data_IF_604199960197
#
_entry.id   IF_604199960197
#
_cell.length_a   1.000
_cell.length_b   1.000
_cell.length_c   1.000
_cell.angle_alpha   90.00
_cell.angle_beta   90.00
_cell.angle_gamma   90.00
#
_symmetry.space_group_name_H-M   'P 1'
#
loop_
_entity.id
_entity.type
_entity.pdbx_description
1 polymer ?
#
# COMPACT_ATOMS: atom_id res chain seq x y z
N UNK A 1 -22.81 16.57 -48.44
CA UNK A 1 -21.92 15.39 -48.31
C UNK A 1 -20.76 15.84 -48.56
N UNK A 2 -20.10 16.59 -47.46
CA UNK A 2 -18.71 17.09 -47.66
C UNK A 2 -17.94 15.44 -47.09
N UNK A 3 -16.72 15.58 -48.04
CA UNK A 3 -16.43 14.02 -47.57
C UNK A 3 -14.95 13.93 -47.29
N UNK A 4 -14.72 13.23 -45.58
CA UNK A 4 -13.98 13.46 -44.25
C UNK A 4 -12.63 13.30 -45.25
N UNK A 5 -11.81 14.21 -44.88
CA UNK A 5 -10.40 14.14 -45.30
C UNK A 5 -9.81 13.62 -44.34
N UNK A 6 -9.09 12.11 -44.57
CA UNK A 6 -8.67 11.26 -43.39
C UNK A 6 -7.66 12.22 -43.32
N UNK A 7 -7.04 12.35 -42.10
CA UNK A 7 -5.90 12.97 -41.57
C UNK A 7 -4.34 12.61 -42.13
N UNK A 8 -3.48 13.35 -42.50
CA UNK A 8 -2.25 13.09 -42.59
C UNK A 8 -1.31 11.54 -42.12
N UNK A 9 -1.12 10.24 -42.62
CA UNK A 9 -0.10 9.62 -42.22
C UNK A 9 0.93 10.00 -41.67
N UNK A 10 1.64 10.09 -40.78
CA UNK A 10 2.73 10.52 -41.01
C UNK A 10 4.02 9.22 -41.21
N UNK A 11 4.95 9.70 -42.22
CA UNK A 11 5.51 8.83 -42.56
C UNK A 11 7.48 8.66 -42.33
N UNK A 12 7.59 9.69 -41.44
CA UNK A 12 8.87 9.56 -40.18
C UNK A 12 9.12 8.65 -39.25
N UNK A 13 10.39 8.76 -39.41
CA UNK A 13 10.50 7.66 -38.07
C UNK A 13 9.64 8.21 -36.82
N UNK A 14 9.69 7.56 -35.75
CA UNK A 14 8.65 8.02 -34.65
C UNK A 14 9.65 9.08 -33.89
N UNK A 15 8.83 9.99 -33.56
CA UNK A 15 8.92 10.90 -33.02
C UNK A 15 9.84 10.85 -31.69
N UNK A 16 11.39 11.29 -31.38
CA UNK A 16 11.81 10.87 -30.38
C UNK A 16 11.43 11.94 -29.10
N UNK A 17 10.18 11.51 -28.80
CA UNK A 17 10.07 12.40 -27.43
C UNK A 17 10.95 12.90 -26.61
N UNK A 18 11.86 13.92 -26.75
CA UNK A 18 12.61 14.53 -25.57
C UNK A 18 11.86 15.17 -24.85
N UNK A 19 11.45 14.12 -23.39
CA UNK A 19 10.63 14.49 -22.16
C UNK A 19 12.08 15.12 -21.29
N UNK A 20 11.98 16.68 -20.76
CA UNK A 20 13.13 17.01 -19.96
C UNK A 20 13.48 15.58 -19.18
N UNK A 21 14.53 15.88 -19.05
CA UNK A 21 14.86 14.96 -17.70
C UNK A 21 14.22 15.47 -16.31
N UNK A 22 13.64 14.28 -15.91
CA UNK A 22 13.04 14.74 -14.25
C UNK A 22 13.91 15.08 -13.11
N UNK A 23 13.76 16.38 -12.77
CA UNK A 23 14.79 16.81 -12.21
C UNK A 23 14.57 16.03 -10.58
N UNK A 24 15.46 15.87 -10.08
CA UNK A 24 15.47 15.19 -8.82
C UNK A 24 15.47 16.28 -7.76
N UNK A 25 14.61 16.07 -6.49
CA UNK A 25 14.69 16.53 -5.29
C UNK A 25 15.16 15.94 -4.02
N UNK A 26 16.19 16.53 -3.45
CA UNK A 26 17.09 16.12 -2.77
C UNK A 26 16.34 16.28 -1.29
N UNK A 27 16.62 15.43 -0.11
CA UNK A 27 16.21 15.54 1.11
C UNK A 27 16.25 16.94 1.44
N UNK A 28 17.40 17.57 1.41
CA UNK A 28 17.73 19.22 1.68
C UNK A 28 16.10 19.79 1.23
N UNK A 29 16.40 20.01 -0.05
CA UNK A 29 15.74 20.35 -0.63
C UNK A 29 14.21 20.85 -0.91
N UNK A 30 13.50 19.10 -0.23
CA UNK A 30 12.20 19.21 0.06
C UNK A 30 12.17 19.96 1.58
N UNK A 31 13.28 19.24 2.28
CA UNK A 31 12.86 20.20 3.88
C UNK A 31 12.66 21.77 3.73
N UNK A 32 13.35 22.33 2.82
CA UNK A 32 13.56 23.48 2.54
C UNK A 32 12.16 24.10 2.33
N UNK A 33 11.29 22.83 1.40
CA UNK A 33 9.77 23.65 1.07
C UNK A 33 9.02 24.19 2.17
N UNK A 34 7.78 25.01 1.87
CA UNK A 34 6.68 25.50 2.33
C UNK A 34 6.28 24.00 3.36
N UNK A 35 5.82 24.23 4.17
CA UNK A 35 5.13 22.80 5.09
C UNK A 35 3.66 22.69 5.69
N UNK A 36 3.07 22.39 5.51
CA UNK A 36 1.52 22.10 6.41
C UNK A 36 1.75 21.23 7.86
N UNK A 37 1.08 21.44 9.03
CA UNK A 37 1.52 20.94 10.24
C UNK A 37 -0.11 19.70 10.36
N UNK A 38 0.48 18.85 10.52
CA UNK A 38 -0.52 17.71 11.12
C UNK A 38 -0.73 17.33 12.34
N UNK A 39 -2.09 16.87 12.83
CA UNK A 39 -1.89 15.76 14.13
C UNK A 39 -1.17 14.54 13.91
N UNK A 40 -1.47 13.61 14.67
CA UNK A 40 -0.60 12.59 14.89
C UNK A 40 -1.21 11.54 13.76
N UNK A 41 -2.22 11.75 13.63
CA UNK A 41 -3.15 11.15 12.33
C UNK A 41 -2.41 11.17 11.27
N UNK A 42 -1.78 12.14 10.76
CA UNK A 42 -1.69 12.39 9.63
C UNK A 42 -2.71 13.14 8.37
N UNK A 43 -4.05 12.67 9.32
CA UNK A 43 -5.28 13.02 8.34
C UNK A 43 -5.83 14.60 8.57
N UNK A 44 -5.67 15.19 9.26
CA UNK A 44 -6.40 16.16 10.03
C UNK A 44 -4.77 18.01 10.20
N UNK A 45 -4.90 18.78 9.60
CA UNK A 45 -4.11 20.15 9.76
C UNK A 45 -4.35 20.14 11.13
N UNK A 46 -2.73 20.67 11.79
CA UNK A 46 -2.90 21.50 13.17
C UNK A 46 -2.34 22.46 13.12
N UNK A 47 -2.18 23.03 14.39
CA UNK A 47 -1.61 23.85 14.55
C UNK A 47 0.29 23.54 15.02
N UNK A 48 0.36 22.76 15.50
CA UNK A 48 1.35 21.74 16.29
C UNK A 48 1.66 20.54 15.68
N UNK A 49 2.57 20.04 15.44
CA UNK A 49 2.66 18.36 14.91
C UNK A 49 3.41 17.77 14.04
N UNK A 50 3.27 17.67 13.06
CA UNK A 50 4.32 16.67 12.05
C UNK A 50 4.21 17.73 10.86
N UNK A 51 5.19 17.98 10.49
CA UNK A 51 5.11 18.82 9.24
C UNK A 51 5.82 18.34 7.95
N UNK A 52 4.73 18.32 7.29
CA UNK A 52 4.55 17.94 5.48
C UNK A 52 5.14 18.42 4.47
N UNK A 53 6.19 18.17 4.06
CA UNK A 53 5.58 19.40 2.43
C UNK A 53 4.61 19.87 1.92
N UNK A 54 4.42 20.99 1.52
CA UNK A 54 3.06 21.91 0.98
C UNK A 54 2.82 20.79 -0.75
N UNK A 55 3.85 20.38 -1.15
CA UNK A 55 3.50 20.08 -2.57
C UNK A 55 3.19 18.40 -1.94
N UNK A 56 3.01 17.84 -1.30
CA UNK A 56 2.62 16.33 -1.00
C UNK A 56 1.35 16.82 -0.16
N UNK A 57 1.16 17.57 0.55
CA UNK A 57 0.28 17.57 2.11
C UNK A 57 -1.25 18.39 0.80
N UNK A 58 -0.77 19.14 0.21
CA UNK A 58 -2.05 20.67 -0.31
C UNK A 58 -2.80 19.61 -1.25
N UNK A 59 -2.01 18.77 -2.31
CA UNK A 59 -3.02 17.86 -3.65
C UNK A 59 -3.70 17.12 -2.56
N UNK A 60 -3.31 16.39 -1.78
CA UNK A 60 -3.62 15.18 -0.81
C UNK A 60 -4.74 15.52 -0.40
N UNK A 61 -4.58 16.55 0.40
CA UNK A 61 -5.97 17.30 0.61
C UNK A 61 -7.12 17.58 0.20
N UNK A 62 -6.81 17.95 -0.91
CA UNK A 62 -7.57 18.46 -2.40
C UNK A 62 -8.02 17.00 -3.22
N UNK A 63 -7.34 16.14 -2.73
CA UNK A 63 -7.51 14.67 -3.50
C UNK A 63 -8.92 13.91 -2.31
N UNK A 64 -8.25 14.20 -0.83
CA UNK A 64 -9.46 13.80 -0.34
C UNK A 64 -10.62 13.96 -0.13
N UNK A 65 -10.82 15.32 -0.26
CA UNK A 65 -12.23 16.08 -0.01
C UNK A 65 -12.65 15.91 -1.30
N UNK A 66 -12.26 16.03 -2.57
CA UNK A 66 -13.07 15.47 -4.01
C UNK A 66 -12.98 13.86 -3.68
N UNK A 67 -11.96 13.06 -2.96
CA UNK A 67 -12.58 11.73 -3.10
C UNK A 67 -14.05 11.03 -2.21
N UNK A 68 -13.91 11.93 -1.08
CA UNK A 68 -15.24 12.14 -0.34
C UNK A 68 -16.51 12.53 -1.00
N UNK A 69 -16.30 13.80 -1.39
CA UNK A 69 -17.54 13.72 -2.02
C UNK A 69 -18.29 13.10 -3.28
N UNK A 70 -17.21 12.42 -4.08
CA UNK A 70 -17.61 11.56 -5.45
C UNK A 70 -18.06 10.58 -4.58
N UNK A 71 -17.22 9.96 -3.33
CA UNK A 71 -18.11 8.32 -3.51
C UNK A 71 -18.97 8.16 -2.78
N UNK A 72 -19.45 10.15 -1.99
CA UNK A 72 -20.85 10.21 -1.36
C UNK A 72 -21.75 9.83 -2.25
N UNK A 73 -21.44 10.59 -2.80
CA UNK A 73 -22.67 10.82 -3.72
C UNK A 73 -22.94 10.05 -5.42
N UNK A 74 -21.78 9.12 -5.68
CA UNK A 74 -21.67 8.08 -6.76
C UNK A 74 -20.12 6.83 -6.53
N UNK A 75 -20.52 6.03 -5.68
CA UNK A 75 -19.64 5.41 -4.96
C UNK A 75 -19.00 4.51 -6.22
N UNK A 76 -20.08 3.84 -7.67
CA UNK A 76 -19.41 3.08 -8.53
C UNK A 76 -18.82 4.32 -9.54
N UNK A 77 -18.31 5.24 -9.14
CA UNK A 77 -17.45 6.03 -10.03
C UNK A 77 -16.19 6.73 -9.46
N UNK A 78 -15.53 6.30 -8.76
CA UNK A 78 -14.58 6.86 -7.59
C UNK A 78 -13.19 6.77 -8.81
N UNK A 79 -12.55 7.66 -9.20
CA UNK A 79 -11.06 8.13 -9.63
C UNK A 79 -10.43 7.06 -9.37
N UNK A 80 -10.52 6.01 -8.47
CA UNK A 80 -9.89 5.24 -7.90
C UNK A 80 -9.90 3.68 -9.03
N UNK A 81 -11.00 3.65 -9.28
CA UNK A 81 -11.33 2.17 -10.83
C UNK A 81 -10.93 3.18 -12.19
N UNK A 82 -10.30 4.46 -12.08
CA UNK A 82 -9.83 4.65 -13.24
C UNK A 82 -8.55 5.11 -13.53
N UNK A 83 -7.65 4.37 -12.61
CA UNK A 83 -6.55 4.47 -12.33
C UNK A 83 -5.60 3.18 -13.42
N UNK A 84 -6.52 2.38 -13.82
CA UNK A 84 -5.89 1.34 -14.72
C UNK A 84 -6.10 2.02 -16.05
N UNK A 85 -6.34 2.87 -16.68
CA UNK A 85 -6.37 3.21 -17.63
C UNK A 85 -5.08 4.03 -17.81
N UNK A 86 -3.94 4.25 -17.30
CA UNK A 86 -3.09 5.22 -17.48
C UNK A 86 -1.92 5.07 -18.23
N UNK A 87 -1.70 3.48 -18.60
CA UNK A 87 -0.84 3.17 -19.53
C UNK A 87 -0.69 4.13 -20.47
N UNK A 88 0.32 4.89 -20.30
CA UNK A 88 1.35 5.45 -21.34
C UNK A 88 1.30 5.92 -22.85
N UNK A 89 0.07 5.48 -23.98
CA UNK A 89 0.07 5.29 -25.31
C UNK A 89 -1.70 5.31 -25.63
N UNK A 90 -2.74 6.43 -25.01
CA UNK A 90 -3.44 7.16 -25.11
C UNK A 90 -2.72 8.75 -25.84
N UNK A 91 -2.71 9.22 -27.04
CA UNK A 91 -2.75 10.40 -27.94
C UNK A 91 -3.07 11.72 -27.44
N UNK A 92 -4.15 11.81 -26.70
CA UNK A 92 -4.81 12.88 -25.78
C UNK A 92 -4.11 12.76 -24.52
N UNK A 93 -3.43 11.89 -23.87
CA UNK A 93 -1.89 11.69 -22.67
C UNK A 93 -1.23 12.72 -22.76
N UNK A 94 -0.46 13.24 -24.08
CA UNK A 94 0.66 14.32 -24.05
C UNK A 94 0.32 15.90 -24.11
N UNK A 95 -0.56 16.25 -23.72
CA UNK A 95 -1.42 17.60 -23.02
C UNK A 95 -1.78 17.24 -22.00
N UNK A 96 -2.00 16.05 -21.24
CA UNK A 96 -2.26 16.15 -19.57
C UNK A 96 -1.19 15.81 -18.93
N UNK A 97 0.03 15.22 -19.68
CA UNK A 97 1.27 14.81 -19.18
C UNK A 97 1.90 16.43 -18.81
N UNK A 98 1.94 17.50 -19.92
CA UNK A 98 2.32 18.35 -19.52
C UNK A 98 1.75 19.26 -18.63
N UNK A 99 0.19 19.39 -18.61
CA UNK A 99 -0.06 19.93 -17.12
C UNK A 99 -0.07 19.48 -16.08
N UNK A 100 0.14 17.96 -15.60
CA UNK A 100 0.65 17.44 -14.54
C UNK A 100 2.05 17.75 -13.88
N UNK A 101 2.79 17.83 -15.21
CA UNK A 101 4.13 18.52 -14.67
C UNK A 101 4.40 19.56 -14.50
N UNK A 102 3.56 21.00 -14.90
CA UNK A 102 3.46 22.01 -14.90
C UNK A 102 2.59 22.38 -13.43
N UNK A 103 1.85 21.69 -12.93
CA UNK A 103 1.41 21.68 -12.04
C UNK A 103 2.33 21.34 -10.64
N UNK A 104 2.96 20.04 -10.66
CA UNK A 104 4.06 19.50 -9.75
C UNK A 104 5.40 20.68 -9.84
N UNK A 105 5.43 21.27 -11.22
CA UNK A 105 6.61 21.96 -11.04
C UNK A 105 6.07 23.28 -10.31
N UNK A 106 5.17 23.94 -10.37
CA UNK A 106 4.49 24.93 -9.65
C UNK A 106 4.44 24.91 -8.20
N UNK A 107 3.61 23.78 -8.03
CA UNK A 107 3.34 23.10 -6.36
C UNK A 107 4.93 23.14 -5.86
N UNK A 108 6.19 22.83 -6.44
CA UNK A 108 7.29 22.36 -5.94
C UNK A 108 7.89 23.94 -5.75
N UNK A 109 7.81 24.99 -6.40
CA UNK A 109 8.88 26.22 -6.70
C UNK A 109 7.88 27.16 -6.46
N UNK A 110 6.76 27.53 -6.76
CA UNK A 110 5.76 28.66 -6.29
C UNK A 110 5.23 28.89 -5.72
N UNK A 111 4.11 27.34 -5.16
CA UNK A 111 3.20 27.82 -3.94
C UNK A 111 3.94 27.65 -2.79
N UNK A 112 3.37 28.99 -2.09
CA UNK A 112 3.74 29.11 -0.70
C UNK A 112 2.76 28.97 0.69
N UNK A 113 1.77 28.73 -0.14
CA UNK A 113 0.83 29.09 0.62
C UNK A 113 -0.15 27.87 0.34
N UNK A 114 -1.17 27.18 1.60
CA UNK A 114 -1.86 26.30 1.49
C UNK A 114 -3.16 26.13 0.50
N UNK A 115 -3.72 27.47 0.84
CA UNK A 115 -4.81 28.56 0.65
C UNK A 115 -4.24 28.51 -1.14
N UNK A 116 -3.45 28.87 -1.18
CA UNK A 116 -2.94 28.98 -2.59
C UNK A 116 -2.88 27.94 -3.54
N UNK A 117 -2.68 26.38 -3.18
CA UNK A 117 -2.50 25.11 -3.49
C UNK A 117 -3.99 25.12 -4.02
N UNK A 118 -4.60 24.77 -2.36
CA UNK A 118 -6.58 24.33 -2.85
C UNK A 118 -7.26 25.48 -3.62
N UNK A 119 -6.56 26.30 -3.97
CA UNK A 119 -7.60 27.42 -4.77
C UNK A 119 -6.91 27.29 -6.14
N UNK A 120 -5.94 26.67 -6.79
CA UNK A 120 -5.10 26.00 -7.77
C UNK A 120 -5.31 24.83 -7.99
N UNK A 121 -5.45 24.09 -7.45
CA UNK A 121 -6.53 22.36 -7.35
C UNK A 121 -7.68 22.28 -7.12
N UNK A 122 -8.50 23.74 -6.82
CA UNK A 122 -9.83 23.29 -6.90
C UNK A 122 -10.80 23.03 -8.27
N UNK A 123 -10.33 23.45 -9.06
CA UNK A 123 -10.74 22.57 -10.76
C UNK A 123 -10.28 21.60 -11.08
N UNK A 124 -9.17 20.53 -10.55
CA UNK A 124 -8.42 19.65 -11.32
C UNK A 124 -9.36 18.17 -10.94
N UNK A 125 -9.72 17.21 -11.69
CA UNK A 125 -9.86 16.29 -11.33
C UNK A 125 -9.18 15.37 -10.74
N UNK A 126 -9.55 14.53 -9.44
CA UNK A 126 -9.55 14.01 -8.79
C UNK A 126 -8.39 12.53 -9.06
N UNK A 127 -8.35 12.61 -9.79
CA UNK A 127 -7.51 11.37 -11.39
C UNK A 127 -6.15 12.16 -11.03
N UNK A 128 -6.39 13.72 -12.15
CA UNK A 128 -5.12 14.62 -12.09
C UNK A 128 -4.43 14.57 -11.33
N UNK A 129 -5.15 14.72 -10.09
CA UNK A 129 -4.42 15.43 -8.36
C UNK A 129 -3.51 13.92 -7.91
N UNK A 130 -4.24 12.63 -8.22
CA UNK A 130 -3.39 11.62 -8.13
C UNK A 130 -2.22 11.18 -8.91
N UNK A 131 -2.18 11.94 -10.18
CA UNK A 131 -1.03 11.78 -11.05
C UNK A 131 -0.28 12.63 -10.83
N UNK A 132 -0.13 14.12 -10.33
CA UNK A 132 0.48 15.18 -9.98
C UNK A 132 0.83 14.65 -8.44
N UNK A 133 0.51 13.80 -7.36
CA UNK A 133 1.35 13.47 -6.50
C UNK A 133 1.86 12.07 -6.46
N UNK A 134 1.52 11.19 -7.61
CA UNK A 134 2.34 10.64 -8.31
C UNK A 134 3.99 11.11 -8.93
N UNK A 135 3.92 11.79 -9.93
CA UNK A 135 4.91 12.59 -10.30
C UNK A 135 5.90 13.47 -9.52
N UNK A 136 5.08 14.06 -8.19
CA UNK A 136 6.00 14.81 -7.28
C UNK A 136 6.89 13.64 -6.20
N UNK A 137 6.57 12.21 -6.34
CA UNK A 137 6.83 11.48 -5.27
C UNK A 137 8.04 11.13 -6.41
N UNK A 138 7.98 10.73 -7.67
CA UNK A 138 8.81 10.26 -8.52
C UNK A 138 10.13 10.91 -8.76
N UNK A 139 10.23 12.69 -8.47
CA UNK A 139 11.16 12.98 -8.27
C UNK A 139 11.81 13.16 -6.69
N UNK A 140 11.61 12.26 -6.18
CA UNK A 140 12.02 12.26 -4.54
C UNK A 140 13.14 11.15 -4.59
N UNK A 141 14.42 11.84 -4.43
CA UNK A 141 15.58 11.13 -4.19
C UNK A 141 16.57 11.19 -2.99
N UNK A 142 16.50 10.31 -1.95
CA UNK A 142 16.32 8.85 -2.50
C UNK A 142 15.17 8.10 -2.33
N UNK A 143 14.76 7.31 -3.04
CA UNK A 143 13.16 6.77 -2.64
C UNK A 143 12.89 6.96 -1.16
N UNK A 144 11.91 7.39 -1.03
CA UNK A 144 11.38 7.37 0.28
C UNK A 144 11.40 6.22 1.50
N UNK A 145 11.04 4.88 1.30
CA UNK A 145 11.45 4.02 2.38
C UNK A 145 11.96 2.85 1.99
N UNK A 146 13.04 2.70 2.38
CA UNK A 146 13.66 1.15 2.75
C UNK A 146 13.49 -0.14 3.20
N UNK A 147 13.05 -1.15 2.58
CA UNK A 147 12.63 -2.38 2.73
C UNK A 147 13.65 -3.34 3.12
N UNK A 148 13.79 -4.10 4.46
CA UNK A 148 14.62 -5.41 4.27
C UNK A 148 14.77 -6.26 4.10
N UNK A 149 15.85 -6.95 3.61
CA UNK A 149 15.87 -8.11 3.29
C UNK A 149 14.81 -8.94 4.08
N UNK A 150 14.70 -8.87 5.14
CA UNK A 150 14.06 -9.83 6.11
C UNK A 150 12.15 -9.58 5.48
N UNK A 151 12.33 -8.24 5.38
CA UNK A 151 10.72 -8.08 4.87
C UNK A 151 10.55 -8.71 3.67
N UNK A 152 11.39 -8.49 2.79
CA UNK A 152 11.57 -8.70 1.76
C UNK A 152 11.38 -10.26 0.76
N UNK A 153 11.49 -11.24 2.14
CA UNK A 153 11.77 -12.71 1.98
C UNK A 153 9.90 -12.66 2.34
N UNK A 154 9.72 -12.58 3.48
CA UNK A 154 8.51 -12.47 4.09
C UNK A 154 7.23 -11.76 2.90
N UNK A 155 7.14 -10.79 2.02
CA UNK A 155 6.62 -10.37 1.26
C UNK A 155 6.23 -10.63 -0.20
N UNK A 156 7.65 -11.40 -0.63
CA UNK A 156 7.95 -12.30 -1.48
C UNK A 156 5.96 -13.76 -0.86
N UNK A 157 6.20 -14.34 -0.05
CA UNK A 157 5.15 -15.11 0.21
C UNK A 157 4.14 -15.00 0.49
N UNK A 158 4.09 -13.84 1.08
CA UNK A 158 2.37 -13.39 1.76
C UNK A 158 1.71 -12.75 0.50
N UNK A 159 0.80 -13.04 0.44
CA UNK A 159 -0.66 -12.32 -0.30
C UNK A 159 -1.57 -12.54 0.65
N UNK A 160 -2.29 -11.20 1.16
CA UNK A 160 -3.66 -11.31 1.71
C UNK A 160 -4.80 -11.34 0.96
N UNK A 161 -4.73 -11.13 -0.24
CA UNK A 161 -5.84 -11.73 -1.12
C UNK A 161 -6.05 -12.86 -1.97
N UNK A 162 -5.01 -13.69 -1.25
CA UNK A 162 -5.44 -15.29 -1.39
C UNK A 162 -6.52 -15.80 -0.44
N UNK A 163 -7.95 -16.32 -1.18
CA UNK A 163 -8.80 -16.64 -0.41
C UNK A 163 -8.50 -18.03 0.83
N UNK A 164 -7.42 -18.44 -0.28
CA UNK A 164 -7.27 -20.13 0.90
C UNK A 164 -6.34 -20.09 2.03
N UNK A 165 -5.63 -19.13 1.33
CA UNK A 165 -3.80 -19.20 2.37
C UNK A 165 -3.30 -17.61 2.22
N UNK A 166 -3.07 -16.86 3.56
CA UNK A 166 -2.24 -15.72 3.08
C UNK A 166 -0.90 -16.01 2.35
N UNK A 167 -0.32 -16.79 2.99
CA UNK A 167 0.95 -17.23 2.60
C UNK A 167 0.72 -18.41 1.36
N UNK A 168 1.85 -18.60 0.10
CA UNK A 168 1.57 -19.60 -1.15
C UNK A 168 1.66 -20.91 -0.58
N UNK A 169 0.62 -21.81 -0.79
CA UNK A 169 0.49 -23.08 -0.23
C UNK A 169 1.83 -23.62 -0.71
N UNK A 170 2.37 -23.30 -1.80
CA UNK A 170 3.66 -24.00 -2.60
C UNK A 170 5.51 -23.90 -1.39
N UNK A 171 4.48 -23.09 -0.04
CA UNK A 171 5.90 -22.57 0.78
C UNK A 171 5.54 -23.90 1.78
N UNK A 172 5.32 -24.75 2.15
CA UNK A 172 5.28 -25.98 3.01
C UNK A 172 6.09 -25.49 4.67
N UNK A 173 7.16 -24.97 4.48
CA UNK A 173 8.12 -24.90 5.55
C UNK A 173 7.56 -24.00 6.56
N UNK A 174 6.96 -22.82 6.27
CA UNK A 174 6.42 -21.76 7.20
C UNK A 174 4.75 -22.10 8.13
N UNK A 175 4.19 -23.36 7.15
CA UNK A 175 2.54 -23.72 7.32
C UNK A 175 3.46 -24.94 8.35
N UNK A 176 4.19 -25.49 8.55
CA UNK A 176 4.52 -26.90 9.39
C UNK A 176 4.43 -26.54 10.68
N UNK A 177 4.88 -25.35 11.16
CA UNK A 177 4.96 -25.55 12.77
C UNK A 177 3.89 -24.97 13.58
N UNK A 178 2.39 -24.72 12.82
CA UNK A 178 1.12 -23.67 13.42
C UNK A 178 0.35 -25.03 13.21
N UNK A 179 -0.16 -25.96 12.74
CA UNK A 179 -1.45 -27.10 12.43
C UNK A 179 -1.40 -27.80 13.61
N UNK A 180 -0.01 -28.36 13.61
CA UNK A 180 -0.41 -29.90 14.73
C UNK A 180 -0.57 -29.98 16.15
N UNK A 181 -0.86 -28.66 16.56
CA UNK A 181 -1.43 -28.80 18.00
C UNK A 181 -2.77 -28.37 18.11
N UNK A 182 -3.27 -28.05 17.24
CA UNK A 182 -5.08 -27.46 17.29
C UNK A 182 -5.66 -29.28 17.39
N UNK A 183 -5.47 -30.44 16.82
CA UNK A 183 -6.44 -31.34 16.35
C UNK A 183 -6.59 -32.86 17.14
N UNK A 184 -5.27 -32.29 17.90
CA UNK A 184 -5.02 -33.70 19.05
C UNK A 184 -6.27 -34.09 19.22
N UNK A 185 -7.38 -33.38 20.08
CA UNK A 185 -8.44 -33.74 20.93
C UNK A 185 -9.83 -34.04 20.60
N UNK A 186 -10.22 -34.43 19.06
CA UNK A 186 -11.22 -34.42 18.57
C UNK A 186 -11.81 -35.80 18.10
N UNK A 187 -10.71 -36.51 18.43
CA UNK A 187 -11.30 -38.37 17.90
C UNK A 187 -12.13 -39.12 18.84
N UNK A 188 -12.89 -39.03 18.86
CA UNK A 188 -14.37 -39.75 19.79
C UNK A 188 -15.37 -39.99 19.21
N UNK A 189 -15.43 -40.92 18.05
CA UNK A 189 -17.22 -41.74 17.94
C UNK A 189 -18.24 -40.73 17.62
N UNK A 190 -18.44 -40.39 16.25
CA UNK A 190 -18.96 -39.49 16.06
C UNK A 190 -20.61 -40.52 14.82
N UNK A 191 -21.75 -39.97 15.67
CA UNK A 191 -23.08 -40.17 14.95
C UNK A 191 -23.45 -39.75 13.59
N UNK A 192 -24.59 -40.08 12.98
CA UNK A 192 -24.98 -39.60 11.44
C UNK A 192 -25.49 -37.73 11.71
N UNK A 193 -25.65 -37.35 13.18
CA UNK A 193 -26.21 -36.24 13.17
C UNK A 193 -25.15 -35.39 13.30
N UNK A 194 -24.18 -35.72 14.15
CA UNK A 194 -22.92 -34.79 14.53
C UNK A 194 -21.71 -35.04 12.92
N UNK A 195 -22.58 -35.58 11.55
CA UNK A 195 -21.43 -35.15 10.70
C UNK A 195 -22.19 -33.86 9.81
N UNK A 196 -23.21 -33.72 10.49
CA UNK A 196 -23.73 -31.92 10.13
C UNK A 196 -23.06 -31.04 11.02
N UNK A 197 -23.14 -31.29 12.34
CA UNK A 197 -22.73 -30.62 13.03
C UNK A 197 -20.93 -30.34 13.30
N UNK A 198 -20.36 -31.67 13.32
CA UNK A 198 -19.02 -31.40 12.43
C UNK A 198 -18.56 -30.91 11.09
N UNK A 199 -19.63 -30.70 10.20
CA UNK A 199 -18.83 -29.85 9.16
C UNK A 199 -19.31 -28.04 9.71
N UNK A 200 -20.62 -28.13 10.67
CA UNK A 200 -20.73 -26.49 10.86
C UNK A 200 -19.44 -26.34 11.81
N UNK A 201 -19.19 -26.93 12.63
CA UNK A 201 -17.96 -27.06 13.36
C UNK A 201 -16.43 -26.93 12.70
N UNK A 202 -16.64 -27.46 11.95
CA UNK A 202 -15.22 -28.13 10.68
C UNK A 202 -15.28 -26.54 10.12
N UNK A 203 -15.96 -26.10 10.22
CA UNK A 203 -16.31 -24.66 9.40
C UNK A 203 -15.90 -23.22 10.20
N UNK A 204 -16.83 -23.93 11.50
CA UNK A 204 -16.54 -22.79 12.28
C UNK A 204 -15.22 -22.64 12.87
N UNK A 205 -14.36 -23.54 12.64
CA UNK A 205 -12.87 -24.35 13.42
C UNK A 205 -12.05 -23.40 11.99
N UNK A 206 -12.46 -23.87 11.17
CA UNK A 206 -11.80 -23.53 9.84
C UNK A 206 -11.69 -22.13 9.61
N UNK A 207 -12.99 -20.97 9.97
CA UNK A 207 -13.26 -19.92 9.56
C UNK A 207 -12.33 -19.17 11.02
N UNK A 208 -12.48 -19.63 11.99
CA UNK A 208 -11.74 -19.11 13.13
C UNK A 208 -9.86 -19.22 13.08
N UNK A 209 -10.03 -20.62 12.36
CA UNK A 209 -8.32 -21.21 12.57
C UNK A 209 -7.64 -19.42 11.39
N UNK A 210 -8.87 -19.56 9.77
CA UNK A 210 -8.08 -18.45 8.87
C UNK A 210 -8.12 -17.54 9.03
N UNK A 211 -9.14 -16.91 9.79
CA UNK A 211 -9.16 -16.01 11.00
C UNK A 211 -7.55 -15.37 11.67
N UNK A 212 -7.65 -16.49 12.59
CA UNK A 212 -6.64 -16.20 13.55
C UNK A 212 -5.06 -16.21 13.08
N UNK A 213 -4.76 -17.41 11.75
CA UNK A 213 -3.61 -17.44 11.10
C UNK A 213 -3.50 -16.36 10.19
N UNK A 214 -4.53 -14.83 9.63
CA UNK A 214 -4.44 -14.03 9.02
C UNK A 214 -4.11 -12.79 10.09
N UNK A 215 -4.64 -12.49 11.15
CA UNK A 215 -4.57 -12.07 12.20
C UNK A 215 -2.77 -11.88 12.76
N UNK A 216 -2.23 -13.52 12.68
CA UNK A 216 -0.91 -13.40 12.87
C UNK A 216 -0.16 -13.07 11.81
N UNK A 217 -0.37 -13.40 10.56
CA UNK A 217 0.34 -12.69 9.68
C UNK A 217 0.21 -11.07 9.24
N UNK A 218 -0.34 -10.51 9.56
CA UNK A 218 -0.82 -9.27 9.87
C UNK A 218 0.05 -8.87 10.69
N UNK A 219 0.27 -8.83 12.05
CA UNK A 219 1.00 -8.42 12.98
C UNK A 219 2.48 -8.81 12.54
N UNK A 220 2.68 -9.87 12.05
CA UNK A 220 4.36 -10.24 11.53
C UNK A 220 4.69 -9.19 10.30
N UNK A 221 3.96 -9.20 10.30
CA UNK A 221 3.78 -8.00 8.74
C UNK A 221 4.09 -6.27 9.37
N UNK A 222 2.87 -5.67 9.87
CA UNK A 222 2.95 -5.01 10.79
C UNK A 222 4.71 -4.48 11.62
N UNK A 223 4.89 -5.70 12.38
CA UNK A 223 6.21 -5.59 12.87
C UNK A 223 6.76 -4.80 12.05
N UNK A 224 7.04 -6.23 10.47
CA UNK A 224 8.62 -6.10 10.40
C UNK A 224 8.24 -4.32 9.21
N UNK A 225 7.34 -3.61 9.03
CA UNK A 225 7.15 -2.45 8.34
C UNK A 225 7.42 -1.62 9.53
N UNK A 226 6.57 -1.05 10.26
CA UNK A 226 7.15 -0.80 11.56
C UNK A 226 8.86 -0.55 11.80
N UNK A 227 9.81 -1.73 11.99
CA UNK A 227 10.83 -1.88 12.18
C UNK A 227 11.67 -1.01 11.06
N UNK A 228 11.15 -1.46 9.86
CA UNK A 228 11.94 -1.35 8.60
C UNK A 228 11.58 0.59 8.66
N UNK A 229 11.03 1.30 8.82
CA UNK A 229 10.01 2.60 9.37
C UNK A 229 11.23 3.16 10.71
N UNK A 230 11.48 2.48 11.32
CA UNK A 230 12.49 3.23 12.52
C UNK A 230 13.99 2.91 11.64
N UNK A 231 14.69 2.32 10.88
CA UNK A 231 15.59 2.10 10.30
C UNK A 231 15.89 3.22 8.96
N UNK A 232 14.77 4.09 8.81
CA UNK A 232 14.84 5.36 8.16
C UNK A 232 15.30 6.49 8.68
N UNK A 233 16.61 6.58 8.90
CA UNK A 233 16.99 7.88 9.09
C UNK A 233 16.74 8.77 9.78
N UNK A 234 16.24 9.75 8.21
CA UNK A 234 15.97 10.63 7.88
C UNK A 234 14.50 10.60 8.68
N UNK A 235 13.84 11.79 9.58
CA UNK A 235 12.76 11.72 10.29
C UNK A 235 12.15 12.13 9.24
N UNK A 236 12.06 13.34 8.51
CA UNK A 236 11.34 14.63 7.51
C UNK A 236 10.70 12.88 6.36
N UNK A 237 11.37 12.02 5.75
CA UNK A 237 11.66 11.28 4.79
C UNK A 237 10.45 10.15 5.94
N UNK A 238 10.77 9.65 6.78
CA UNK A 238 9.59 8.79 7.67
C UNK A 238 8.26 9.21 7.66
N UNK A 239 8.20 10.62 7.93
CA UNK A 239 7.01 10.93 8.32
C UNK A 239 6.01 11.27 7.55
N UNK A 240 7.16 11.39 5.87
CA UNK A 240 6.32 11.07 3.89
C UNK A 240 5.68 10.23 4.28
N UNK A 241 6.86 9.09 4.66
CA UNK A 241 6.50 7.64 4.40
C UNK A 241 5.19 7.38 4.67
N UNK A 242 4.83 7.50 6.20
CA UNK A 242 3.81 7.62 6.90
C UNK A 242 2.52 8.69 6.16
N UNK A 243 2.85 10.02 5.89
CA UNK A 243 1.70 10.66 5.57
C UNK A 243 0.91 9.64 4.27
N UNK A 244 2.34 9.43 3.31
CA UNK A 244 1.81 8.96 2.23
C UNK A 244 1.01 7.63 2.32
N UNK A 245 1.30 6.54 3.04
CA UNK A 245 0.88 5.25 3.43
C UNK A 245 -0.60 5.39 4.15
N UNK A 246 -1.05 6.15 5.05
CA UNK A 246 -1.91 6.46 6.09
C UNK A 246 -3.17 7.31 5.37
N UNK A 247 -2.57 8.25 4.21
CA UNK A 247 -3.51 9.29 3.22
C UNK A 247 -4.05 8.26 2.05
N UNK A 248 -3.41 6.91 2.14
CA UNK A 248 -3.48 5.43 0.63
C UNK A 248 -4.71 4.90 1.34
N UNK A 249 -4.50 4.55 2.22
CA UNK A 249 -5.07 3.72 3.47
C UNK A 249 -6.68 4.54 3.35
N UNK A 250 -6.58 5.85 4.15
CA UNK A 250 -8.09 6.35 3.95
C UNK A 250 -8.40 6.49 2.39
N UNK A 251 -8.10 6.75 1.67
CA UNK A 251 -9.15 6.55 0.42
C UNK A 251 -9.28 5.11 -0.03
N UNK A 252 -8.34 4.25 0.24
CA UNK A 252 -8.92 3.02 -0.22
C UNK A 252 -10.20 2.05 0.77
N UNK A 253 -9.83 2.60 2.02
CA UNK A 253 -11.24 2.27 3.42
C UNK A 253 -11.98 2.90 3.11
N UNK A 254 -11.97 4.29 2.66
CA UNK A 254 -13.61 4.86 2.59
C UNK A 254 -13.98 4.68 0.82
N UNK A 255 -13.45 4.07 0.02
CA UNK A 255 -14.25 3.73 -1.28
C UNK A 255 -14.75 2.18 -0.67
N UNK A 256 -13.60 1.28 -0.50
CA UNK A 256 -14.61 0.10 0.08
C UNK A 256 -15.75 0.13 0.96
N UNK A 257 -15.70 0.86 2.09
CA UNK A 257 -17.02 1.63 2.76
C UNK A 257 -18.12 2.09 1.88
N UNK A 258 -18.19 2.70 1.04
CA UNK A 258 -19.27 3.36 0.21
C UNK A 258 -20.07 2.48 -0.33
N UNK A 259 -18.69 1.26 -1.08
CA UNK A 259 -19.22 -0.20 -2.25
C UNK A 259 -19.73 -0.82 -1.26
N UNK A 260 -19.32 -1.15 0.14
CA UNK A 260 -19.95 -2.29 0.78
C UNK A 260 -20.86 -2.01 2.24
N UNK A 261 -21.52 -1.13 2.08
CA UNK A 261 -22.32 -0.06 3.12
C UNK A 261 -23.26 -0.69 3.58
N UNK A 262 -23.51 -2.18 3.19
CA UNK A 262 -24.51 -3.24 4.44
C UNK A 262 -24.40 -3.73 5.50
N UNK A 263 -23.07 -3.58 5.79
CA UNK A 263 -22.73 -3.76 7.05
C UNK A 263 -21.23 -2.92 8.10
N UNK A 264 -22.00 -0.90 8.50
CA UNK A 264 -20.79 -0.59 8.63
C UNK A 264 -20.44 -0.46 10.14
N UNK A 265 -20.87 -1.79 10.76
CA UNK A 265 -20.69 -1.80 11.98
C UNK A 265 -19.14 -2.52 12.46
N UNK A 266 -18.34 -3.18 11.70
CA UNK A 266 -17.35 -3.89 11.89
C UNK A 266 -16.72 -3.24 11.01
N UNK A 267 -15.58 -2.59 10.97
CA UNK A 267 -14.68 -2.33 10.35
C UNK A 267 -13.21 -3.20 11.11
N UNK A 268 -13.41 -4.25 11.45
CA UNK A 268 -11.76 -5.11 11.98
C UNK A 268 -10.79 -5.15 11.32
N UNK A 269 -9.93 -5.64 11.59
CA UNK A 269 -8.20 -5.34 11.07
C UNK A 269 -8.31 -6.08 9.40
N UNK A 270 -9.30 -7.46 9.71
CA UNK A 270 -9.10 -7.90 8.36
C UNK A 270 -10.38 -7.67 7.03
N UNK A 271 -11.03 -6.50 7.66
CA UNK A 271 -12.49 -5.49 6.43
C UNK A 271 -11.89 -5.56 5.33
N UNK A 272 -10.99 -4.95 4.84
CA UNK A 272 -10.36 -4.88 3.37
C UNK A 272 -10.29 -6.36 2.93
N UNK A 273 -9.84 -6.97 3.68
CA UNK A 273 -9.72 -8.80 3.09
C UNK A 273 -10.46 -9.42 2.33
N UNK A 274 -11.49 -9.20 3.71
CA UNK A 274 -12.53 -10.38 3.27
C UNK A 274 -13.51 -9.36 2.35
N UNK A 275 -13.51 -7.90 2.08
CA UNK A 275 -14.35 -7.29 1.29
C UNK A 275 -14.03 -7.52 -0.32
N UNK A 276 -12.57 -7.21 -0.10
CA UNK A 276 -11.78 -8.16 -1.66
C UNK A 276 -11.95 -9.57 -1.85
N UNK A 277 -12.23 -10.46 -1.12
CA UNK A 277 -12.60 -11.76 -1.50
C UNK A 277 -14.23 -11.46 -1.77
N UNK A 278 -15.32 -10.95 -1.11
CA UNK A 278 -16.57 -10.66 -1.84
C UNK A 278 -16.93 -9.87 -3.14
N UNK A 279 -15.92 -9.06 -3.53
CA UNK A 279 -16.04 -8.36 -4.09
C UNK A 279 -14.89 -8.08 -5.35
N UNK A 280 -14.33 -9.14 -5.44
CA UNK A 280 -12.91 -9.51 -6.00
C UNK A 280 -12.74 -8.20 -7.66
N UNK A 281 -13.36 -8.40 -8.46
CA UNK A 281 -12.95 -7.52 -9.65
C UNK A 281 -13.19 -6.22 -9.08
N UNK A 282 -13.97 -5.06 -8.25
CA UNK A 282 -13.52 -3.96 -8.16
C UNK A 282 -12.60 -3.76 -7.13
N UNK A 283 -12.64 -4.10 -5.78
CA UNK A 283 -11.37 -3.88 -4.62
C UNK A 283 -10.25 -4.46 -5.07
N UNK A 284 -9.84 -5.34 -5.77
CA UNK A 284 -8.47 -6.15 -6.06
C UNK A 284 -7.98 -5.29 -7.10
N UNK A 285 -8.75 -4.94 -7.99
CA UNK A 285 -8.36 -3.71 -9.41
C UNK A 285 -8.47 -2.85 -8.43
N UNK A 286 -8.64 -1.99 -8.07
CA UNK A 286 -8.34 -1.06 -7.00
C UNK A 286 -7.11 -1.18 -6.27
N UNK A 287 -6.79 -1.69 -5.39
CA UNK A 287 -5.46 -2.21 -4.43
C UNK A 287 -4.43 -2.45 -5.80
N UNK A 288 -4.81 -3.19 -6.49
CA UNK A 288 -3.87 -3.28 -7.62
C UNK A 288 -3.58 -2.61 -8.31
N UNK A 289 -4.18 -1.16 -8.79
CA UNK A 289 -4.32 -0.14 -9.77
C UNK A 289 -3.38 0.82 -8.70
N UNK A 290 -3.74 0.98 -7.18
CA UNK A 290 -2.89 1.62 -6.58
C UNK A 290 -1.87 1.43 -6.02
N UNK A 291 -1.40 -0.26 -5.85
CA UNK A 291 -0.09 -0.59 -5.43
C UNK A 291 0.78 -0.62 -6.63
N UNK A 292 0.14 -0.66 -8.07
CA UNK A 292 0.79 -0.51 -9.05
C UNK A 292 2.00 0.98 -9.45
N UNK A 293 1.17 2.07 -9.06
CA UNK A 293 1.17 3.60 -9.03
C UNK A 293 2.43 3.87 -7.71
N UNK A 294 2.00 3.50 -6.81
CA UNK A 294 2.79 4.20 -5.88
C UNK A 294 3.71 2.84 -5.31
N UNK A 295 3.76 1.79 -4.87
CA UNK A 295 5.28 0.80 -4.98
C UNK A 295 6.37 0.95 -5.64
N UNK A 296 6.79 0.88 -6.79
CA UNK A 296 7.70 1.03 -7.17
C UNK A 296 8.01 2.87 -6.90
N UNK A 297 7.49 3.61 -6.09
CA UNK A 297 8.13 4.98 -6.27
C UNK A 297 8.34 5.14 -4.60
N UNK A 298 8.00 4.50 -3.53
CA UNK A 298 7.95 4.07 -1.96
C UNK A 298 8.82 3.44 -1.86
N UNK A 299 8.96 2.04 -2.33
CA UNK A 299 9.98 1.19 -1.45
C UNK A 299 11.30 1.28 -2.30
N UNK A 300 12.57 1.01 -1.95
CA UNK A 300 13.91 0.64 -1.78
C UNK A 300 13.92 -0.95 -1.27
N UNK A 301 14.43 -1.22 -1.79
CA UNK A 301 14.71 -2.96 -1.29
C UNK A 301 16.04 -3.52 -1.31
N UNK A 302 16.65 -3.92 -0.55
CA UNK A 302 17.69 -4.38 0.10
C UNK A 302 18.35 -4.93 -0.56
N UNK A 303 19.95 -4.36 -1.06
CA UNK A 303 20.68 -4.57 -2.19
C UNK A 303 20.93 -6.58 -1.99
N UNK A 304 20.87 -6.82 -1.02
CA UNK A 304 21.04 -8.23 -0.78
C UNK A 304 19.94 -9.20 -0.95
N UNK A 305 18.48 -8.77 -0.96
CA UNK A 305 17.41 -8.61 -1.89
C UNK A 305 17.74 -9.28 -3.39
N UNK A 306 18.45 -7.86 -3.96
CA UNK A 306 18.83 -8.06 -5.46
C UNK A 306 19.94 -9.39 -5.79
N UNK A 307 20.88 -9.04 -4.82
CA UNK A 307 22.00 -9.97 -4.95
C UNK A 307 21.63 -11.81 -4.85
N UNK A 308 20.63 -11.80 -4.11
CA UNK A 308 20.16 -13.09 -3.67
C UNK A 308 19.25 -13.69 -5.22
N UNK A 309 18.20 -12.78 -5.80
CA UNK A 309 18.01 -12.70 -7.04
C UNK A 309 18.58 -13.01 -8.26
N UNK A 310 19.64 -12.45 -7.94
CA UNK A 310 21.31 -12.89 -9.42
C UNK A 310 21.20 -14.04 -9.02
N UNK A 311 21.88 -14.52 -7.86
CA UNK A 311 22.61 -15.74 -7.80
C UNK A 311 21.48 -17.11 -8.06
N UNK A 312 20.63 -16.91 -7.86
CA UNK A 312 19.13 -17.78 -8.00
C UNK A 312 19.12 -18.13 -9.56
N UNK A 313 19.37 -17.14 -10.57
CA UNK A 313 19.79 -17.38 -12.00
C UNK A 313 20.82 -17.08 -12.69
N UNK A 314 21.92 -17.71 -11.91
CA UNK A 314 22.94 -17.77 -12.50
C UNK A 314 23.52 -17.90 -14.04
N UNK A 315 21.82 -18.27 -15.20
CA UNK A 315 22.42 -18.62 -16.28
C UNK A 315 21.51 -18.06 -17.37
N UNK A 316 21.47 -16.62 -16.84
CA UNK A 316 21.00 -15.37 -17.77
C UNK A 316 21.97 -14.66 -18.53
N UNK A 317 22.29 -14.16 -19.37
CA UNK A 317 22.74 -13.04 -19.80
C UNK A 317 22.74 -11.70 -19.17
N UNK A 318 23.35 -10.97 -19.01
CA UNK A 318 23.72 -9.80 -18.36
C UNK A 318 22.17 -8.16 -18.76
N UNK A 319 21.88 -8.83 -19.66
CA UNK A 319 20.95 -7.62 -19.87
C UNK A 319 19.78 -7.80 -19.70
N UNK A 320 19.34 -9.34 -19.72
CA UNK A 320 18.26 -9.92 -19.77
C UNK A 320 17.95 -10.25 -18.09
N UNK A 321 18.91 -10.43 -17.17
CA UNK A 321 19.02 -10.44 -16.10
C UNK A 321 18.46 -9.14 -14.97
N UNK A 322 19.34 -7.87 -15.99
CA UNK A 322 19.01 -6.85 -14.92
C UNK A 322 17.84 -6.35 -15.34
N UNK A 323 17.00 -6.62 -16.25
CA UNK A 323 15.07 -6.53 -16.79
C UNK A 323 14.81 -7.25 -16.24
N UNK A 324 15.06 -8.95 -15.71
CA UNK A 324 14.06 -9.64 -15.20
C UNK A 324 14.22 -9.17 -13.47
N UNK A 325 15.40 -8.74 -12.80
CA UNK A 325 15.66 -8.19 -11.42
C UNK A 325 14.62 -7.12 -11.48
N UNK A 326 14.74 -6.13 -12.17
CA UNK A 326 13.57 -4.84 -12.38
C UNK A 326 12.39 -5.20 -12.05
N UNK A 327 11.88 -6.08 -12.89
CA UNK A 327 10.93 -6.38 -12.79
C UNK A 327 10.42 -7.63 -12.15
N UNK A 328 10.87 -8.03 -11.26
CA UNK A 328 11.00 -8.53 -9.73
C UNK A 328 10.81 -7.67 -8.98
N UNK A 329 11.77 -6.78 -8.82
CA UNK A 329 11.49 -5.44 -7.99
C UNK A 329 10.28 -5.29 -8.14
N UNK A 330 9.89 -4.84 -9.20
CA UNK A 330 8.41 -4.28 -9.09
C UNK A 330 7.51 -5.05 -8.83
N UNK A 331 7.32 -6.10 -9.35
CA UNK A 331 6.11 -6.80 -8.65
C UNK A 331 6.46 -7.22 -6.97
N UNK A 332 7.35 -6.82 -6.25
CA UNK A 332 7.52 -7.25 -5.08
C UNK A 332 7.26 -5.92 -4.26
N UNK A 333 7.51 -5.09 -4.91
CA UNK A 333 7.12 -3.53 -4.31
C UNK A 333 5.56 -3.27 -4.56
N UNK A 334 5.01 -3.50 -5.63
CA UNK A 334 3.82 -3.82 -5.58
C UNK A 334 2.83 -4.54 -4.73
N UNK A 335 3.51 -5.45 -4.64
CA UNK A 335 2.75 -6.95 -3.77
C UNK A 335 2.87 -6.40 -1.83
N UNK A 336 4.34 -5.58 -1.78
CA UNK A 336 4.36 -4.65 -0.50
C UNK A 336 3.30 -3.77 -0.17
N UNK A 337 2.86 -2.80 -1.45
CA UNK A 337 1.96 -1.66 -1.40
C UNK A 337 0.63 -2.35 -1.04
N UNK A 338 0.68 -3.54 -2.02
CA UNK A 338 -1.44 -4.34 -2.05
C UNK A 338 -1.34 -4.41 -0.41
N UNK A 339 -0.04 -5.13 0.38
CA UNK A 339 -0.55 -5.90 1.24
C UNK A 339 -0.73 -4.57 2.49
N UNK A 340 0.06 -3.97 2.80
CA UNK A 340 -0.47 -2.46 2.99
C UNK A 340 -1.38 -2.05 2.93
N UNK A 341 -2.28 -2.01 1.92
CA UNK A 341 -3.46 -1.84 1.90
C UNK A 341 -4.56 -2.31 2.22
N UNK A 342 -4.50 -3.78 2.38
CA UNK A 342 -4.95 -4.88 2.77
C UNK A 342 -5.23 -4.84 4.67
N UNK A 343 -4.42 -4.51 4.95
CA UNK A 343 -4.00 -4.66 6.63
C UNK A 343 -5.34 -3.58 7.16
N UNK A 344 -5.61 -2.64 6.40
CA UNK A 344 -7.04 -1.83 7.41
C UNK A 344 -6.17 -1.81 8.15
N UNK A 345 -5.03 -1.28 8.03
CA UNK A 345 -4.25 -0.33 9.27
C UNK A 345 -3.47 0.49 9.42
N UNK A 346 -3.83 1.51 10.23
CA UNK A 346 -3.15 3.20 10.38
C UNK A 346 -2.27 2.90 11.38
N UNK A 347 -2.42 2.71 12.52
CA UNK A 347 -1.59 2.53 13.82
C UNK A 347 -0.05 2.04 13.56
N UNK A 348 -0.23 1.53 12.70
CA UNK A 348 1.67 0.90 12.71
C UNK A 348 2.33 1.87 11.65
N UNK A 349 1.40 3.08 11.16
CA UNK A 349 1.96 4.19 10.24
C UNK A 349 2.02 5.48 10.85
N UNK A 350 1.00 5.88 12.40
CA UNK A 350 1.17 6.84 12.59
C UNK A 350 2.40 6.80 13.94
N UNK A 351 2.35 8.43 14.00
CA UNK A 351 4.06 8.50 14.83
C UNK A 351 3.68 8.49 16.38
N UNK A 352 4.71 8.17 16.86
CA UNK A 352 4.59 7.91 18.15
C UNK A 352 3.95 6.68 18.71
N UNK A 353 3.08 5.79 17.65
CA UNK A 353 2.64 4.32 18.80
C UNK A 353 3.56 3.44 19.06
N UNK A 354 3.81 3.23 19.68
CA UNK A 354 4.20 2.04 20.28
C UNK A 354 3.71 0.41 19.55
N UNK A 355 4.97 -0.53 19.73
CA UNK A 355 4.62 -1.71 18.83
C UNK A 355 3.64 -2.60 19.81
N UNK A 356 3.59 -2.47 20.77
CA UNK A 356 2.63 -3.00 21.06
C UNK A 356 0.72 -2.47 21.14
N UNK A 357 0.35 -1.20 20.30
CA UNK A 357 -0.48 -0.63 19.74
C UNK A 357 -0.69 -1.02 18.53
N UNK A 358 0.08 -1.74 17.70
CA UNK A 358 -0.05 -2.14 16.22
C UNK A 358 -0.25 -3.61 16.19
N UNK A 359 -0.22 -4.28 17.21
CA UNK A 359 -0.75 -6.03 17.10
C UNK A 359 -2.19 -5.99 18.06
N UNK A 360 -2.46 -7.19 17.11
CA UNK A 360 -4.02 -7.39 16.73
C UNK A 360 -3.83 -9.32 18.09
N UNK A 361 -4.75 -9.02 18.80
CA UNK A 361 -5.17 -10.02 19.75
C UNK A 361 -6.33 -10.56 19.22
N UNK A 362 -6.57 -12.08 19.55
CA UNK A 362 -7.33 -12.45 19.09
C UNK A 362 -8.22 -12.93 20.23
N UNK A 363 -7.73 -12.53 21.55
CA UNK A 363 -8.75 -12.11 23.13
C UNK A 363 -8.04 -11.24 23.52
N UNK A 364 -9.14 -10.70 24.44
CA UNK A 364 -8.75 -8.87 25.14
C UNK A 364 -7.78 -9.14 26.18
N UNK A 365 -8.13 -10.52 26.47
CA UNK A 365 -6.73 -10.90 28.06
C UNK A 365 -5.13 -11.49 27.38
N UNK A 366 -5.03 -11.48 25.76
CA UNK A 366 -3.99 -11.86 25.80
C UNK A 366 -3.47 -13.48 26.14
N UNK A 367 -4.23 -14.58 26.30
CA UNK A 367 -3.96 -15.99 27.34
C UNK A 367 -3.10 -16.37 26.04
N UNK A 368 -2.55 -17.62 26.42
CA UNK A 368 -0.91 -18.36 26.09
C UNK A 368 -1.58 -18.56 24.49
N UNK A 369 -3.20 -18.93 24.61
CA UNK A 369 -3.68 -19.28 22.83
C UNK A 369 -3.72 -18.03 21.88
N UNK A 370 -3.09 -16.77 22.53
CA UNK A 370 -3.13 -15.59 22.04
C UNK A 370 -2.28 -16.06 20.37
N UNK A 371 -2.86 -14.68 19.68
CA UNK A 371 -2.02 -15.22 18.65
C UNK A 371 -0.87 -14.49 18.10
N UNK A 372 -0.55 -13.01 19.45
CA UNK A 372 0.40 -12.46 19.86
C UNK A 372 1.71 -13.14 20.05
N UNK A 373 1.22 -14.66 20.61
CA UNK A 373 2.41 -15.48 21.25
C UNK A 373 3.39 -15.82 20.48
N UNK A 374 3.21 -15.65 18.99
CA UNK A 374 4.42 -16.12 17.89
C UNK A 374 5.25 -15.06 17.36
N UNK A 375 4.58 -14.29 17.38
CA UNK A 375 5.35 -12.84 16.99
C UNK A 375 6.77 -12.72 17.46
N UNK A 376 7.48 -13.43 18.87
CA UNK A 376 9.01 -13.11 19.20
C UNK A 376 9.86 -14.11 18.38
N UNK A 377 9.09 -15.25 17.93
CA UNK A 377 9.77 -15.79 17.38
C UNK A 377 10.20 -15.31 15.74
N UNK A 378 9.45 -14.48 15.16
CA UNK A 378 9.57 -13.68 14.02
C UNK A 378 10.19 -12.32 13.98
N UNK A 379 10.28 -12.24 15.22
CA UNK A 379 11.13 -10.48 15.36
C UNK A 379 12.06 -10.48 16.37
N UNK A 380 12.09 -11.16 17.29
CA UNK A 380 12.99 -11.74 18.32
C UNK A 380 12.84 -10.72 18.96
N UNK A 381 13.40 -11.32 20.41
CA UNK A 381 12.78 -10.99 21.82
C UNK A 381 13.45 -9.72 22.22
N UNK A 382 14.63 -9.01 21.93
CA UNK A 382 15.17 -8.18 22.23
C UNK A 382 14.30 -6.87 21.86
N UNK A 383 12.81 -6.93 20.92
CA UNK A 383 12.30 -5.77 20.23
C UNK A 383 10.98 -5.39 21.25
N UNK A 384 10.25 -6.46 21.66
CA UNK A 384 9.23 -6.60 22.52
C UNK A 384 9.49 -5.52 23.75
N UNK A 385 10.38 -5.82 23.98
CA UNK A 385 11.05 -4.67 25.37
C UNK A 385 11.71 -3.28 25.39
N UNK A 386 11.61 -2.90 24.16
CA UNK A 386 11.89 -1.31 23.87
C UNK A 386 10.56 -0.65 23.91
N UNK A 387 10.42 0.08 24.97
CA UNK A 387 9.45 1.43 24.18
C UNK A 387 10.57 1.63 23.92
N UNK A 388 10.11 2.48 22.41
CA UNK A 388 11.29 3.39 21.31
C UNK A 388 10.43 4.70 22.14
N UNK A 389 11.26 5.59 22.82
CA UNK A 389 11.05 7.11 22.94
C UNK A 389 11.58 7.75 21.81
#
# INVERSE_FOLDING_TARGET
MESGRSSPTWEGPPPVLNFPAIIPISEQDLANLPKVTFDQSLLRVAENGIEIPLCLAGPMLVLQAKHNEQVSSTPMRSFLEEIAGVETSSPGLAGRGSAIRKMSTWLLYQCETLDQCKNALKPTPPLVLFEIIVEIIRRLEPVPFYVTLRTCRVMEKVNFLNPNDPFDPTDAELCQETPAMFWSDVEGNANPTQIEYKKLCETQVQNTFITSTRLGVLNIVNCLFFKDLYLTRSYLMRNIVRFLIINLIALVRKYCFYLCSEFPLLMTPLYIIHEAQLKPFQIRSVLNNVAKAFGPLIFRLDVRWRNHIIRTHDLMDSDNLEREVAAMARILTESIMRNILCTNSDYAWMPGRPMSAIIYHTSSNCPDECICRFLPDYIGNDMLATEVT
#
